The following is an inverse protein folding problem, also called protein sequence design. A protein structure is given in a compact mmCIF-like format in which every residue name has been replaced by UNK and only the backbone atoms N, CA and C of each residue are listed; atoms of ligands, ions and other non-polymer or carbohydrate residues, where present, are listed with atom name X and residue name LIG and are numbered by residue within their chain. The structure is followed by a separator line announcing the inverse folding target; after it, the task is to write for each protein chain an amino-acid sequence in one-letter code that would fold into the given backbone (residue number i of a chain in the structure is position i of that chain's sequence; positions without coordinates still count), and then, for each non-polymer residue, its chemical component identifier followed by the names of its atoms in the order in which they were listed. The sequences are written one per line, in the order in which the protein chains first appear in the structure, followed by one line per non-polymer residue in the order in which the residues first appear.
data_IF_589537355299
#
_entry.id   IF_589537355299
#
_cell.length_a   1.000
_cell.length_b   1.000
_cell.length_c   1.000
_cell.angle_alpha   90.00
_cell.angle_beta   90.00
_cell.angle_gamma   90.00
#
_symmetry.space_group_name_H-M   'P 1'
#
loop_
_entity.id
_entity.type
_entity.pdbx_description
1 polymer ?
#
# COMPACT_ATOMS: atom_id res chain seq x y z
N UNK A 1 -8.07 5.54 32.36
CA UNK A 1 -6.58 5.46 31.02
C UNK A 1 -7.11 4.63 30.14
N UNK A 2 -7.58 5.16 28.60
CA UNK A 2 -7.29 4.50 28.17
C UNK A 2 -6.71 5.48 26.40
N UNK A 3 -5.47 5.69 26.35
CA UNK A 3 -4.43 6.24 25.88
C UNK A 3 -4.66 5.46 24.37
N UNK A 4 -5.20 6.34 23.33
CA UNK A 4 -5.23 6.08 22.10
C UNK A 4 -4.09 4.79 21.39
N UNK A 5 -4.92 3.54 21.59
CA UNK A 5 -4.39 2.54 20.89
C UNK A 5 -4.08 3.28 19.49
N UNK A 6 -3.70 4.03 18.66
CA UNK A 6 -3.37 4.19 17.48
C UNK A 6 -1.82 3.23 17.16
N UNK A 7 -2.14 1.71 16.90
CA UNK A 7 -0.56 1.08 16.80
C UNK A 7 -0.94 1.09 15.26
N UNK A 8 -0.17 2.03 14.61
CA UNK A 8 -0.28 2.21 12.55
C UNK A 8 0.22 0.71 12.74
N UNK A 9 -0.84 -0.15 12.24
CA UNK A 9 -0.96 -1.79 12.24
C UNK A 9 0.57 -2.13 12.22
N UNK A 10 1.39 -2.74 13.15
CA UNK A 10 2.56 -3.06 13.45
C UNK A 10 2.80 -4.48 12.50
N UNK A 11 2.69 -4.44 11.37
CA UNK A 11 2.99 -5.29 10.33
C UNK A 11 4.62 -5.88 11.06
N UNK A 12 4.60 -7.07 11.19
CA UNK A 12 5.99 -7.71 11.37
C UNK A 12 6.92 -7.42 9.88
N UNK A 13 8.19 -7.66 10.02
CA UNK A 13 9.35 -7.32 8.96
C UNK A 13 8.17 -8.58 7.90
N UNK A 14 8.12 -9.32 7.96
CA UNK A 14 7.57 -10.27 7.11
C UNK A 14 6.21 -10.09 6.32
N UNK A 15 5.53 -9.65 6.91
CA UNK A 15 4.11 -9.14 6.44
C UNK A 15 4.37 -7.80 5.56
N UNK A 16 5.11 -7.16 6.12
CA UNK A 16 5.73 -5.68 5.33
C UNK A 16 6.59 -6.21 3.97
N UNK A 17 7.70 -6.77 3.83
CA UNK A 17 8.03 -7.60 3.13
C UNK A 17 7.18 -8.56 1.88
N UNK A 18 6.04 -9.11 2.36
CA UNK A 18 5.04 -9.31 1.55
C UNK A 18 4.50 -8.64 0.64
N UNK A 19 4.09 -7.59 1.51
CA UNK A 19 3.39 -6.94 0.83
C UNK A 19 3.78 -5.65 -0.25
N UNK A 20 5.59 -5.48 0.01
CA UNK A 20 6.26 -4.57 -0.85
C UNK A 20 6.53 -5.33 -2.26
N UNK A 21 6.76 -7.27 -1.96
CA UNK A 21 6.60 -7.97 -3.04
C UNK A 21 5.80 -8.32 -3.86
N UNK A 22 4.36 -7.83 -2.86
CA UNK A 22 2.69 -7.74 -4.15
C UNK A 22 2.77 -7.00 -4.72
N UNK A 23 2.92 -5.37 -3.87
CA UNK A 23 2.73 -4.61 -4.78
C UNK A 23 4.07 -4.46 -6.25
N UNK A 24 4.72 -4.97 -6.03
CA UNK A 24 5.91 -4.91 -7.72
C UNK A 24 5.14 -5.43 -8.83
N UNK A 25 3.80 -6.12 -8.57
CA UNK A 25 2.90 -6.29 -9.64
C UNK A 25 2.21 -5.74 -10.25
N UNK A 26 1.52 -4.52 -9.28
CA UNK A 26 0.52 -3.24 -9.42
C UNK A 26 1.07 -2.30 -10.16
N UNK A 27 0.31 -2.20 -11.41
CA UNK A 27 1.27 -0.75 -12.71
C UNK A 27 0.19 -0.14 -12.86
N UNK A 28 -1.06 0.26 -11.92
CA UNK A 28 -1.90 1.47 -12.12
C UNK A 28 -2.61 2.01 -10.82
N UNK A 29 -2.54 3.47 -10.19
CA UNK A 29 -3.09 3.84 -9.17
C UNK A 29 -4.51 3.04 -8.78
N UNK A 30 -5.73 2.63 -9.83
CA UNK A 30 -6.73 1.80 -9.61
C UNK A 30 -6.32 0.27 -9.02
N UNK A 31 -5.06 -0.14 -9.22
CA UNK A 31 -4.66 -1.33 -9.10
C UNK A 31 -3.79 -1.48 -8.10
N UNK A 32 -3.45 -0.35 -7.42
CA UNK A 32 -2.84 0.08 -6.25
C UNK A 32 -4.07 0.53 -4.86
N UNK A 33 -4.76 1.18 -5.32
CA UNK A 33 -5.93 1.21 -4.27
C UNK A 33 -6.97 -0.32 -4.25
N UNK A 34 -7.14 -1.33 -4.97
CA UNK A 34 -7.61 -2.54 -5.03
C UNK A 34 -6.85 -3.50 -3.88
N UNK A 35 -5.83 -3.15 -4.17
CA UNK A 35 -4.47 -3.84 -3.10
C UNK A 35 -4.71 -3.25 -2.20
N UNK A 36 -4.59 -1.88 -1.76
CA UNK A 36 -4.95 -1.57 -0.68
C UNK A 36 -5.84 -2.05 0.01
N UNK A 37 -6.83 -2.14 -0.27
CA UNK A 37 -8.28 -2.36 0.03
C UNK A 37 -8.12 -4.12 0.56
N UNK A 38 -7.21 -4.76 -0.31
CA UNK A 38 -7.00 -6.37 0.00
C UNK A 38 -6.07 -6.29 1.22
N UNK A 39 -4.85 -5.54 1.17
CA UNK A 39 -4.39 -5.87 2.87
C UNK A 39 -4.44 -4.86 4.05
N UNK A 40 -6.07 -4.44 3.58
CA UNK A 40 -6.26 -3.86 4.82
C UNK A 40 -5.94 -2.34 5.26
N UNK A 41 -5.06 -1.95 4.41
CA UNK A 41 -4.05 -1.26 4.42
C UNK A 41 -5.01 0.57 4.30
N UNK A 42 -4.71 1.60 5.30
CA UNK A 42 -5.34 2.73 4.71
C UNK A 42 -4.53 3.42 4.12
N UNK A 43 -4.17 4.78 3.36
CA UNK A 43 -3.45 5.66 3.24
C UNK A 43 -2.46 6.52 4.45
N UNK A 44 -2.99 6.51 5.26
CA UNK A 44 -2.28 6.62 6.47
C UNK A 44 -1.39 5.42 7.00
N UNK A 45 -1.65 4.74 7.04
CA UNK A 45 -0.63 3.24 6.97
C UNK A 45 0.28 2.92 6.41
N UNK A 46 -0.35 3.23 4.65
CA UNK A 46 0.98 3.31 3.21
C UNK A 46 1.78 4.38 3.77
N UNK A 47 1.36 5.57 3.71
CA UNK A 47 2.51 6.94 4.19
C UNK A 47 3.17 6.54 4.91
N UNK A 48 2.64 5.77 6.50
CA UNK A 48 3.52 5.94 7.65
C UNK A 48 4.78 4.46 8.04
N UNK A 49 4.25 3.24 6.42
CA UNK A 49 4.68 2.39 7.19
C UNK A 49 5.75 1.83 5.61
N UNK A 50 5.53 2.79 4.42
CA UNK A 50 5.81 2.38 2.94
C UNK A 50 5.58 3.34 2.08
N UNK A 51 6.49 4.82 2.70
CA UNK A 51 6.99 5.69 2.02
C UNK A 51 7.58 5.63 0.74
N UNK A 52 8.32 4.45 0.53
CA UNK A 52 8.86 4.16 -0.83
C UNK A 52 7.39 4.11 -1.80
N UNK A 53 6.43 2.91 -2.18
CA UNK A 53 5.50 2.97 -2.33
C UNK A 53 4.61 3.80 -2.79
N UNK A 54 4.05 4.34 -1.45
CA UNK A 54 3.26 5.83 -1.75
C UNK A 54 3.80 6.83 -2.58
N UNK A 55 4.96 7.13 -2.50
CA UNK A 55 5.59 7.74 -4.09
C UNK A 55 5.54 6.93 -5.36
N UNK A 56 5.36 5.81 -5.15
CA UNK A 56 5.55 4.80 -6.71
C UNK A 56 4.10 5.04 -6.79
N UNK A 57 3.20 4.93 -6.24
CA UNK A 57 1.55 5.29 -6.38
C UNK A 57 1.58 6.24 -7.34
N UNK A 58 2.11 7.34 -6.87
CA UNK A 58 1.69 8.77 -7.47
C UNK A 58 2.28 8.83 -8.76
N UNK A 59 3.63 8.83 -9.15
CA UNK A 59 4.05 7.63 -10.34
C UNK A 59 3.75 6.87 -11.08
N UNK A 60 2.42 6.11 -10.85
CA UNK A 60 1.76 5.38 -11.73
C UNK A 60 0.96 5.66 -12.07
N UNK A 61 0.39 5.02 -13.44
CA UNK A 61 -0.64 5.71 -14.21
C UNK A 61 -1.79 5.38 -13.51
N UNK A 62 -3.07 6.43 -13.76
CA UNK A 62 -4.18 6.08 -13.20
C UNK A 62 -5.32 5.04 -13.54
N UNK A 63 -5.28 4.54 -14.84
CA UNK A 63 -5.86 3.49 -15.47
C UNK A 63 -4.34 2.59 -16.18
N UNK A 64 -4.66 1.26 -15.88
CA UNK A 64 -4.31 -0.12 -16.78
C UNK A 64 -3.83 0.62 -17.91
N UNK A 65 -2.96 0.63 -18.93
CA UNK A 65 -3.04 0.69 -20.43
C UNK A 65 -3.89 -0.01 -20.54
N UNK A 66 -4.90 0.30 -21.84
CA UNK A 66 -5.59 -0.96 -22.49
C UNK A 66 -4.79 -2.35 -23.39
N UNK A 67 -4.69 -3.66 -22.48
CA UNK A 67 -4.02 -4.61 -23.24
C UNK A 67 -4.53 -4.50 -24.63
N UNK A 68 -3.85 -4.07 -25.51
CA UNK A 68 -3.68 -4.37 -26.76
C UNK A 68 -3.12 -5.71 -27.27
#
# INVERSE_FOLDING_TARGET
MNKHECFPLLLSQRERSAIEMSFYWVTSKAAAADFLIRCDLSEGDLLAGFPELARAIEEMPDEDPPRV
#
